data_IF_354724245317
#
_entry.id   IF_354724245317
#
_cell.length_a   1.000
_cell.length_b   1.000
_cell.length_c   1.000
_cell.angle_alpha   90.00
_cell.angle_beta   90.00
_cell.angle_gamma   90.00
#
_symmetry.space_group_name_H-M   'P 1'
#
loop_
_entity.id
_entity.type
_entity.pdbx_description
1 polymer ?
#
# COMPACT_ATOMS: atom_id res chain seq x y z
N UNK A 1 8.47 -11.49 29.49
CA UNK A 1 8.43 -10.80 29.19
C UNK A 1 7.66 -9.63 28.35
N UNK A 2 7.13 -8.39 28.76
CA UNK A 2 6.20 -7.34 29.17
C UNK A 2 5.88 -6.91 27.64
N UNK A 3 5.14 -6.76 26.67
CA UNK A 3 4.59 -6.73 25.84
C UNK A 3 4.33 -5.49 25.43
N UNK A 4 3.72 -4.78 26.92
CA UNK A 4 3.05 -3.43 26.73
C UNK A 4 3.85 -2.18 26.21
N UNK A 5 5.40 -2.30 25.92
CA UNK A 5 5.96 -1.10 25.79
C UNK A 5 5.84 -1.27 23.99
N UNK A 6 5.76 -2.61 23.51
CA UNK A 6 5.94 -2.38 21.99
C UNK A 6 3.97 -1.73 21.66
N UNK A 7 3.18 -2.11 22.44
CA UNK A 7 1.70 -1.74 22.18
C UNK A 7 1.57 -0.40 22.25
N UNK A 8 2.43 0.31 23.31
CA UNK A 8 2.88 2.11 23.14
C UNK A 8 3.85 2.37 22.42
N UNK A 9 4.52 1.85 21.69
CA UNK A 9 4.91 1.71 20.36
C UNK A 9 4.05 1.91 19.34
N UNK A 10 3.11 0.96 19.10
CA UNK A 10 1.93 0.43 18.49
C UNK A 10 1.10 2.35 18.46
N UNK A 11 0.48 2.49 19.45
CA UNK A 11 0.14 3.92 19.52
C UNK A 11 0.55 5.07 19.11
N UNK A 12 1.90 4.97 19.58
CA UNK A 12 2.60 6.21 18.47
C UNK A 12 2.46 5.89 16.87
N UNK A 13 3.01 4.82 16.96
CA UNK A 13 3.01 4.37 15.11
C UNK A 13 1.38 5.21 14.35
N UNK A 14 0.07 4.47 15.36
CA UNK A 14 -0.80 5.28 15.25
C UNK A 14 -1.13 6.35 15.05
N UNK A 15 -0.80 7.64 15.74
CA UNK A 15 -0.74 8.83 15.74
C UNK A 15 0.37 9.42 14.90
N UNK A 16 1.05 8.99 14.39
CA UNK A 16 2.20 9.39 13.53
C UNK A 16 1.95 9.32 12.33
N UNK A 17 1.27 7.75 11.97
CA UNK A 17 1.31 7.53 10.50
C UNK A 17 -0.59 7.23 9.86
N UNK A 18 -1.60 6.80 11.06
CA UNK A 18 -2.92 6.77 10.95
C UNK A 18 -3.27 8.19 11.25
N UNK A 19 -3.17 8.29 12.32
CA UNK A 19 -4.61 9.33 12.73
C UNK A 19 -4.70 10.52 12.38
N UNK A 20 -3.37 11.07 11.89
CA UNK A 20 -3.37 12.54 11.52
C UNK A 20 -3.99 12.63 10.02
N UNK A 21 -4.11 11.28 9.30
CA UNK A 21 -3.95 11.91 8.24
C UNK A 21 -5.32 10.55 7.25
N UNK A 22 -5.65 9.98 8.12
CA UNK A 22 -6.70 9.19 7.73
C UNK A 22 -8.10 9.07 8.84
N UNK A 23 -8.99 8.91 8.32
CA UNK A 23 -10.25 8.78 9.15
C UNK A 23 -11.51 8.20 8.41
N UNK A 24 -12.01 7.49 8.91
CA UNK A 24 -12.17 6.45 8.75
C UNK A 24 -14.27 6.49 7.39
N UNK A 25 -14.47 7.49 8.48
CA UNK A 25 -16.07 7.93 7.32
C UNK A 25 -15.23 8.49 6.14
N UNK A 26 -14.35 9.41 5.83
CA UNK A 26 -13.92 9.31 4.96
C UNK A 26 -13.38 9.06 3.75
N UNK A 27 -12.52 7.87 4.32
CA UNK A 27 -11.94 6.57 3.57
C UNK A 27 -12.76 5.65 2.97
N UNK A 28 -13.87 5.64 3.86
CA UNK A 28 -15.02 4.86 3.14
C UNK A 28 -16.28 5.53 2.24
N UNK A 29 -16.43 6.47 2.20
CA UNK A 29 -17.23 7.20 0.95
C UNK A 29 -16.06 7.93 -0.06
N UNK A 30 -15.06 8.01 0.27
CA UNK A 30 -14.42 8.99 -1.25
C UNK A 30 -13.10 7.57 -1.98
N UNK A 31 -13.90 7.27 -2.57
CA UNK A 31 -12.91 6.45 -2.97
C UNK A 31 -11.53 6.99 -3.70
N UNK A 32 -11.14 7.87 -3.78
CA UNK A 32 -10.19 8.47 -4.12
C UNK A 32 -8.95 8.65 -2.83
N UNK A 33 -9.63 8.68 -1.89
CA UNK A 33 -9.47 8.62 -0.59
C UNK A 33 -8.59 7.40 -0.14
N UNK A 34 -9.34 6.10 -0.28
CA UNK A 34 -9.29 4.91 -0.44
C UNK A 34 -7.68 4.57 -1.53
N UNK A 35 -7.72 5.11 -2.42
CA UNK A 35 -6.84 4.81 -3.84
C UNK A 35 -5.72 4.84 -2.87
N UNK A 36 -5.18 6.10 -2.62
CA UNK A 36 -4.22 7.46 -2.00
C UNK A 36 -3.60 6.12 -0.73
N UNK A 37 -4.57 5.48 0.23
CA UNK A 37 -4.76 5.07 1.39
C UNK A 37 -4.14 3.64 0.67
N UNK A 38 -4.59 2.93 -0.19
CA UNK A 38 -3.72 1.91 -0.56
C UNK A 38 -2.34 1.75 -1.27
N UNK A 39 -1.96 3.25 -2.28
CA UNK A 39 -0.63 3.17 -2.55
C UNK A 39 0.31 3.95 -1.19
N UNK A 40 0.16 4.56 -0.70
CA UNK A 40 1.13 4.60 0.42
C UNK A 40 0.95 3.59 1.23
N UNK A 41 0.39 2.46 1.41
CA UNK A 41 1.03 1.31 2.16
C UNK A 41 1.34 0.09 0.97
N UNK A 42 1.07 0.30 0.01
CA UNK A 42 2.15 -0.47 -1.29
C UNK A 42 3.05 0.24 -2.42
N UNK A 43 3.11 1.33 -2.22
CA UNK A 43 4.68 1.45 -3.07
C UNK A 43 6.07 1.39 -2.34
N UNK A 44 5.51 1.48 -0.80
CA UNK A 44 7.16 1.31 -0.14
C UNK A 44 7.66 -0.84 0.24
N UNK A 45 8.18 -0.57 -1.00
CA UNK A 45 8.67 -1.81 -1.61
C UNK A 45 10.49 -1.78 -1.41
N UNK A 46 10.91 -1.68 0.05
CA UNK A 46 12.32 -1.67 0.25
C UNK A 46 13.44 -1.21 -0.53
N UNK A 47 12.58 -0.16 -0.93
CA UNK A 47 13.20 1.36 -1.71
C UNK A 47 13.35 2.68 -0.66
N UNK A 48 14.65 3.29 -0.81
CA UNK A 48 14.72 4.97 -0.10
C UNK A 48 13.16 5.60 0.42
N UNK A 49 12.91 5.77 1.83
CA UNK A 49 11.50 6.43 1.80
C UNK A 49 11.00 7.44 0.86
N UNK A 50 11.94 8.27 0.85
CA UNK A 50 12.15 9.92 0.29
C UNK A 50 12.02 9.40 -1.76
N UNK A 51 12.61 8.29 -2.27
CA UNK A 51 12.06 8.19 -3.56
C UNK A 51 10.88 7.20 -3.54
N UNK A 52 10.37 6.67 -2.53
CA UNK A 52 9.01 6.22 -2.44
C UNK A 52 7.76 7.18 -2.49
N UNK A 53 8.08 8.03 -1.53
CA UNK A 53 7.09 9.13 -1.56
C UNK A 53 6.88 9.90 -2.63
N UNK A 54 8.73 10.03 -3.95
CA UNK A 54 8.56 10.43 -4.77
C UNK A 54 7.62 9.99 -6.16
N UNK A 55 7.70 8.73 -5.77
CA UNK A 55 6.62 7.87 -6.90
C UNK A 55 5.56 7.82 -7.05
N UNK A 56 5.22 7.46 -5.34
CA UNK A 56 3.65 7.63 -5.18
C UNK A 56 2.91 9.15 -5.02
N UNK A 57 3.72 10.49 -4.81
CA UNK A 57 3.18 11.54 -4.85
C UNK A 57 2.85 11.73 -6.96
N UNK A 58 4.23 11.35 -7.28
CA UNK A 58 3.96 11.46 -8.87
C UNK A 58 2.99 10.81 -9.49
N UNK A 59 2.36 9.13 -9.02
CA UNK A 59 1.37 8.14 -9.59
C UNK A 59 0.48 8.93 -9.77
N UNK A 60 -0.28 9.82 -7.76
CA UNK A 60 -1.38 10.24 -7.78
C UNK A 60 -1.48 11.44 -8.48
N UNK A 61 -0.36 12.61 -9.00
CA UNK A 61 -0.55 13.57 -8.94
C UNK A 61 -1.06 13.67 -10.87
N UNK A 62 -0.33 12.27 -11.39
CA UNK A 62 -0.89 12.25 -12.82
C UNK A 62 -2.50 11.96 -13.22
N UNK A 63 -2.57 10.70 -12.01
CA UNK A 63 -4.16 9.98 -12.18
C UNK A 63 -5.08 11.60 -11.82
N UNK A 64 -4.71 11.84 -10.85
CA UNK A 64 -5.46 13.47 -10.16
C UNK A 64 -6.02 13.90 -11.47
N UNK A 65 -4.45 14.69 -12.24
CA UNK A 65 -4.90 15.02 -13.43
C UNK A 65 -5.45 14.52 -14.59
N UNK A 66 -5.57 13.94 -15.04
CA UNK A 66 -6.00 12.89 -15.76
C UNK A 66 -7.62 12.72 -15.44
N UNK A 67 -7.87 12.58 -14.78
CA UNK A 67 -9.76 12.33 -14.06
C UNK A 67 -10.10 13.34 -13.68
N UNK A 68 -9.50 14.19 -13.55
CA UNK A 68 -9.75 16.07 -12.75
C UNK A 68 -10.50 15.88 -11.80
N UNK A 69 -9.74 15.05 -10.59
CA UNK A 69 -9.85 14.90 -9.29
C UNK A 69 -9.81 15.90 -8.55
N UNK A 70 -11.28 16.31 -7.71
CA UNK A 70 -11.52 17.21 -7.08
C UNK A 70 -11.20 16.63 -5.67
N UNK A 71 -10.34 17.52 -4.79
CA UNK A 71 -9.60 17.34 -3.30
C UNK A 71 -10.67 18.34 -2.55
N UNK A 72 -10.81 19.55 -2.82
CA UNK A 72 -11.70 20.56 -2.31
C UNK A 72 -12.52 20.13 -1.08
N UNK A 73 -13.24 20.85 -0.21
CA UNK A 73 -14.31 20.66 0.36
C UNK A 73 -15.05 21.28 -0.26
N UNK A 74 -16.09 20.94 -0.66
CA UNK A 74 -17.05 21.34 -1.29
C UNK A 74 -18.12 20.61 -1.17
N UNK A 75 -19.51 20.90 -1.55
CA UNK A 75 -21.23 20.50 -1.16
C UNK A 75 -21.18 19.21 -2.51
N UNK A 76 -20.61 19.40 -3.50
CA UNK A 76 -20.85 18.61 -4.58
C UNK A 76 -20.02 17.42 -4.62
N UNK A 77 -18.63 17.66 -3.46
CA UNK A 77 -17.60 17.06 -3.71
C UNK A 77 -17.99 15.31 -3.72
N UNK A 78 -18.63 14.76 -3.63
CA UNK A 78 -18.93 13.32 -3.97
C UNK A 78 -19.59 13.14 -5.73
N UNK A 79 -20.90 14.36 -6.13
CA UNK A 79 -20.47 14.07 -7.25
C UNK A 79 -19.27 14.17 -8.05
N UNK A 80 -18.59 15.36 -8.06
CA UNK A 80 -17.48 15.40 -8.77
C UNK A 80 -16.44 14.60 -8.60
N UNK A 81 -15.84 13.50 -7.74
CA UNK A 81 -15.49 11.99 -7.41
C UNK A 81 -16.23 11.01 -8.29
N UNK A 82 -17.56 10.76 -8.89
CA UNK A 82 -18.54 10.35 -9.36
C UNK A 82 -17.90 10.39 -10.98
N UNK A 83 -17.99 11.45 -11.48
CA UNK A 83 -17.76 12.10 -12.67
C UNK A 83 -16.10 11.72 -13.37
N UNK A 84 -15.16 11.82 -11.96
CA UNK A 84 -13.93 11.62 -12.64
C UNK A 84 -13.86 10.11 -12.11
N UNK A 85 -14.73 9.20 -11.41
CA UNK A 85 -14.52 7.83 -11.63
C UNK A 85 -15.29 7.29 -13.13
N UNK A 86 -16.39 7.80 -13.35
CA UNK A 86 -16.85 8.06 -14.83
C UNK A 86 -15.16 8.02 -15.75
N UNK A 87 -14.90 9.24 -15.76
CA UNK A 87 -13.43 9.42 -16.59
C UNK A 87 -12.53 8.18 -16.54
N UNK A 88 -12.13 7.24 -15.52
CA UNK A 88 -11.44 6.78 -15.49
C UNK A 88 -12.19 5.15 -15.83
N UNK A 89 -13.34 5.14 -15.90
CA UNK A 89 -13.69 3.64 -16.59
C UNK A 89 -13.63 3.79 -17.99
N UNK A 90 -13.27 5.29 -18.79
CA UNK A 90 -13.53 4.64 -20.16
C UNK A 90 -11.84 4.76 -20.81
N UNK A 91 -11.18 4.69 -19.99
CA UNK A 91 -9.71 4.22 -19.82
C UNK A 91 -9.57 2.98 -19.86
N UNK A 92 -10.63 1.96 -19.00
CA UNK A 92 -9.95 0.62 -18.44
C UNK A 92 -9.39 -0.25 -19.18
N UNK A 93 -9.62 -0.08 -20.94
CA UNK A 93 -9.10 -0.81 -21.80
C UNK A 93 -7.20 -0.83 -21.88
N UNK A 94 -7.16 0.20 -21.20
CA UNK A 94 -5.51 0.51 -20.87
C UNK A 94 -4.96 -0.34 -20.04
N UNK A 95 -5.41 -0.93 -18.82
CA UNK A 95 -5.36 -1.04 -17.63
C UNK A 95 -4.60 -2.22 -17.65
N UNK A 96 -4.79 -3.03 -18.59
CA UNK A 96 -4.05 -4.69 -18.67
C UNK A 96 -2.64 -4.39 -17.96
N UNK A 97 -2.23 -4.93 -17.50
CA UNK A 97 -0.58 -4.82 -17.23
C UNK A 97 -0.03 -6.09 -17.91
N UNK A 98 -0.77 -6.73 -19.25
CA UNK A 98 -0.29 -7.90 -19.59
C UNK A 98 0.70 -7.72 -20.89
N UNK A 99 0.60 -6.32 -21.29
CA UNK A 99 0.51 -5.58 -22.14
C UNK A 99 2.71 -5.80 -22.32
N UNK A 100 2.57 -5.34 -21.10
CA UNK A 100 4.71 -5.38 -20.65
C UNK A 100 4.83 -6.19 -20.15
N UNK A 101 4.24 -7.25 -19.88
CA UNK A 101 4.41 -8.66 -19.00
C UNK A 101 4.57 -9.64 -21.01
N UNK A 102 3.65 -9.15 -22.02
CA UNK A 102 4.04 -10.19 -23.14
C UNK A 102 5.08 -9.06 -23.97
N UNK A 103 5.20 -8.16 -23.67
CA UNK A 103 6.62 -7.34 -24.40
C UNK A 103 8.10 -8.03 -24.04
N UNK A 104 7.99 -7.96 -22.10
CA UNK A 104 9.21 -8.74 -22.15
C UNK A 104 9.15 -9.95 -22.02
N UNK A 105 8.20 -10.97 -22.67
CA UNK A 105 8.19 -12.31 -23.30
C UNK A 105 9.07 -12.37 -24.47
N UNK A 106 8.09 -11.34 -25.74
CA UNK A 106 8.39 -11.38 -26.88
C UNK A 106 9.53 -11.34 -27.35
N UNK A 107 10.12 -9.70 -26.55
CA UNK A 107 11.73 -9.37 -26.38
C UNK A 107 12.73 -10.02 -25.54
N UNK A 108 12.44 -11.24 -24.81
CA UNK A 108 13.46 -12.20 -23.77
C UNK A 108 13.81 -11.12 -23.46
N UNK A 109 13.54 -10.25 -22.36
CA UNK A 109 14.31 -9.04 -21.26
C UNK A 109 14.28 -9.72 -20.31
N UNK A 110 13.70 -10.87 -19.73
CA UNK A 110 13.71 -11.39 -18.30
C UNK A 110 13.61 -10.76 -17.04
N UNK A 111 14.26 -10.08 -16.22
CA UNK A 111 13.84 -9.65 -14.88
C UNK A 111 14.45 -7.73 -15.42
N UNK A 112 14.85 -7.88 -15.82
CA UNK A 112 15.57 -6.34 -16.55
C UNK A 112 14.12 -5.39 -16.38
N UNK A 113 14.21 -4.14 -16.61
CA UNK A 113 13.71 -3.43 -17.14
C UNK A 113 13.04 -3.08 -18.44
N UNK A 114 12.26 -3.39 -19.04
CA UNK A 114 12.03 -2.51 -20.46
C UNK A 114 11.91 -1.17 -20.89
N UNK A 115 11.35 -0.60 -19.84
CA UNK A 115 11.51 0.92 -20.11
C UNK A 115 12.65 1.23 -21.04
N UNK A 116 13.55 1.03 -21.21
CA UNK A 116 14.68 1.59 -21.66
C UNK A 116 15.17 0.72 -23.19
N UNK A 117 14.10 -0.65 -22.84
CA UNK A 117 14.07 -1.07 -24.54
C UNK A 117 13.56 -0.26 -25.72
N UNK A 118 14.67 -0.40 -27.03
CA UNK A 118 14.31 0.74 -28.19
C UNK A 118 13.13 0.69 -28.03
N UNK A 119 12.31 -0.52 -28.75
CA UNK A 119 10.83 -0.57 -29.60
C UNK A 119 9.70 -0.82 -27.86
N UNK A 120 10.37 -0.35 -26.90
CA UNK A 120 9.28 -0.40 -25.82
C UNK A 120 8.70 0.89 -25.88
N UNK A 121 8.92 2.15 -26.63
CA UNK A 121 8.37 3.20 -26.60
C UNK A 121 7.10 3.31 -28.07
N UNK A 122 7.75 2.35 -28.93
CA UNK A 122 6.70 2.83 -30.01
C UNK A 122 5.73 1.37 -29.50
N UNK A 123 5.77 0.45 -29.25
CA UNK A 123 5.09 -1.25 -29.02
C UNK A 123 4.24 -1.07 -27.98
N UNK A 124 4.61 -0.21 -26.84
CA UNK A 124 3.92 -0.10 -25.30
C UNK A 124 3.34 1.40 -24.95
N UNK A 125 3.92 2.36 -25.21
CA UNK A 125 4.07 3.69 -24.67
C UNK A 125 2.97 4.65 -25.66
N UNK A 126 3.11 4.24 -26.77
CA UNK A 126 2.76 5.22 -27.81
C UNK A 126 0.90 4.90 -28.00
N UNK A 127 1.31 3.48 -27.55
CA UNK A 127 -0.61 2.88 -27.78
C UNK A 127 -0.79 2.88 -26.70
N UNK A 128 -0.23 3.22 -25.22
CA UNK A 128 -1.14 3.39 -24.46
C UNK A 128 -0.94 4.69 -23.44
N UNK A 129 -1.81 5.37 -23.81
CA UNK A 129 -1.95 7.36 -23.02
C UNK A 129 -2.06 6.62 -21.04
N UNK A 130 -2.04 5.90 -20.61
CA UNK A 130 -2.36 5.54 -19.55
C UNK A 130 -0.35 5.32 -18.41
N UNK A 131 -0.13 3.95 -19.64
CA UNK A 131 1.48 4.10 -19.72
C UNK A 131 2.41 5.32 -19.79
N UNK A 132 2.28 6.00 -21.27
CA UNK A 132 3.05 6.96 -21.23
C UNK A 132 2.86 8.28 -20.32
N UNK A 133 1.18 8.32 -19.53
CA UNK A 133 1.28 9.23 -18.39
C UNK A 133 2.09 9.25 -17.20
N UNK A 134 2.50 7.79 -17.06
CA UNK A 134 2.89 7.44 -15.99
C UNK A 134 4.76 7.48 -16.36
N UNK A 135 5.32 7.01 -17.78
CA UNK A 135 6.62 7.19 -17.58
C UNK A 135 7.13 8.73 -18.29
N UNK A 136 6.42 9.58 -18.42
CA UNK A 136 6.42 10.78 -19.22
C UNK A 136 7.55 11.70 -17.80
N UNK A 137 8.19 12.61 -18.08
CA UNK A 137 8.75 13.21 -17.46
C UNK A 137 7.62 14.36 -16.73
N UNK A 138 7.67 14.53 -15.76
CA UNK A 138 6.83 15.78 -15.27
C UNK A 138 7.58 16.30 -13.81
N UNK A 139 7.08 17.54 -13.91
CA UNK A 139 7.52 18.59 -12.99
C UNK A 139 6.04 18.82 -11.94
N UNK A 140 6.32 17.91 -10.94
CA UNK A 140 5.50 18.05 -9.77
C UNK A 140 5.94 18.67 -8.14
N UNK A 141 4.93 19.13 -7.40
CA UNK A 141 5.23 19.55 -6.11
C UNK A 141 5.49 18.23 -5.25
N UNK A 142 6.52 17.59 -4.65
CA UNK A 142 6.59 17.09 -3.38
C UNK A 142 7.04 17.52 -2.48
N UNK A 143 5.79 17.14 -1.58
CA UNK A 143 5.72 16.97 0.14
C UNK A 143 6.93 15.89 1.07
N UNK A 144 7.67 16.23 1.43
CA UNK A 144 8.63 15.06 2.65
C UNK A 144 9.11 15.96 3.43
N UNK A 145 8.27 14.86 4.48
CA UNK A 145 8.56 15.55 5.84
C UNK A 145 8.21 16.87 5.80
N UNK A 146 8.67 17.81 6.48
CA UNK A 146 8.65 19.48 6.91
C UNK A 146 9.54 20.37 5.10
N UNK A 147 9.54 19.41 4.36
CA UNK A 147 9.96 20.47 3.01
C UNK A 147 9.33 20.16 2.18
N UNK A 148 9.07 21.32 0.97
CA UNK A 148 8.55 20.95 -0.16
C UNK A 148 9.21 21.52 -1.47
N UNK A 149 9.33 20.56 -2.16
CA UNK A 149 10.14 20.47 -3.30
C UNK A 149 9.17 20.46 -5.09
N UNK A 150 9.89 21.50 -5.70
CA UNK A 150 9.74 20.58 -7.09
C UNK A 150 10.60 19.49 -7.76
N UNK A 151 10.02 18.77 -8.44
CA UNK A 151 11.12 17.77 -9.22
C UNK A 151 10.31 17.43 -10.45
N UNK A 152 11.38 17.36 -11.04
CA UNK A 152 10.98 16.35 -12.97
C UNK A 152 10.92 15.16 -12.42
N UNK A 153 10.30 14.75 -12.70
CA UNK A 153 10.14 12.96 -12.03
C UNK A 153 9.10 12.22 -12.87
N UNK A 154 9.10 11.11 -12.66
CA UNK A 154 8.35 9.99 -13.73
C UNK A 154 8.20 8.00 -13.01
N UNK A 155 7.41 7.50 -12.91
CA UNK A 155 7.85 6.11 -12.57
C UNK A 155 9.14 5.12 -13.45
N UNK A 156 10.41 5.04 -13.26
CA UNK A 156 11.35 4.87 -13.57
C UNK A 156 11.32 2.99 -13.31
N UNK A 157 10.40 2.62 -12.93
CA UNK A 157 10.18 1.30 -12.25
C UNK A 157 8.91 0.20 -13.03
N UNK A 158 9.13 -0.68 -14.37
CA UNK A 158 8.00 -1.01 -14.52
C UNK A 158 6.78 -1.87 -13.30
N UNK A 159 7.67 -2.17 -12.22
CA UNK A 159 6.80 -2.68 -11.40
C UNK A 159 5.64 -1.97 -10.36
N UNK A 160 6.08 -0.52 -10.44
CA UNK A 160 5.44 1.11 -10.11
C UNK A 160 4.18 0.59 -10.76
N UNK A 161 4.63 0.65 -12.41
CA UNK A 161 3.60 1.57 -13.25
C UNK A 161 2.66 0.05 -13.61
N UNK A 162 3.03 -1.26 -13.51
CA UNK A 162 2.22 -2.72 -13.18
C UNK A 162 1.46 -2.83 -11.77
N UNK A 163 1.74 -1.98 -10.82
CA UNK A 163 0.76 -1.31 -9.57
C UNK A 163 -0.18 -1.08 -9.61
N UNK A 164 0.13 0.09 -10.22
CA UNK A 164 -0.39 1.18 -10.87
C UNK A 164 -2.14 0.92 -11.47
N UNK A 165 -1.24 0.23 -12.61
CA UNK A 165 -2.15 -0.56 -13.95
C UNK A 165 -3.26 -1.61 -12.81
N UNK A 166 -2.91 -2.76 -12.47
CA UNK A 166 -3.08 -2.91 -11.20
C UNK A 166 -4.47 -2.86 -10.47
N UNK A 167 -3.88 -2.17 -9.81
CA UNK A 167 -5.39 -1.01 -8.78
C UNK A 167 -6.18 -0.55 -9.61
N UNK A 168 -6.01 0.40 -11.20
CA UNK A 168 -6.74 0.78 -11.83
C UNK A 168 -7.49 -0.22 -12.37
N UNK A 169 -6.97 -1.50 -12.93
CA UNK A 169 -7.94 -2.70 -13.61
C UNK A 169 -8.86 -3.12 -11.98
N UNK A 170 -8.53 -3.39 -10.83
CA UNK A 170 -9.39 -3.85 -9.90
C UNK A 170 -10.18 -2.67 -9.47
N UNK A 171 -10.00 -1.62 -9.24
CA UNK A 171 -11.37 -0.82 -8.88
C UNK A 171 -12.25 -0.68 -9.54
N UNK A 172 -11.90 -0.35 -11.31
CA UNK A 172 -12.58 -0.41 -12.33
C UNK A 172 -13.49 -1.70 -13.23
N UNK A 173 -13.00 -3.10 -12.17
CA UNK A 173 -14.07 -4.00 -12.94
C UNK A 173 -15.01 -4.31 -12.23
N UNK A 174 -15.99 -3.54 -11.12
CA UNK A 174 -17.18 -3.88 -10.99
C UNK A 174 -17.40 -2.31 -9.83
N UNK A 175 -18.63 -2.07 -9.73
CA UNK A 175 -18.86 -0.73 -8.89
C UNK A 175 -18.65 -0.90 -7.51
N UNK A 176 -18.46 -2.15 -6.82
CA UNK A 176 -18.29 -2.86 -5.72
C UNK A 176 -16.93 -2.62 -5.11
N UNK A 177 -15.53 -3.12 -6.37
CA UNK A 177 -14.49 -2.29 -5.77
C UNK A 177 -13.88 -1.02 -6.34
N UNK A 178 -15.13 -0.26 -6.24
CA UNK A 178 -15.05 1.15 -6.78
C UNK A 178 -13.67 2.01 -5.25
N UNK A 179 -14.26 1.62 -4.23
CA UNK A 179 -13.40 2.06 -3.11
C UNK A 179 -12.78 0.73 -2.57
N UNK A 180 -11.50 0.86 -3.21
CA UNK A 180 -10.61 -0.39 -2.80
C UNK A 180 -10.24 -0.84 -1.06
N UNK A 181 -10.35 0.56 -0.52
CA UNK A 181 -10.14 0.82 1.29
C UNK A 181 -11.56 0.22 1.39
N UNK A 182 -12.47 0.53 1.65
CA UNK A 182 -13.89 -0.20 1.76
C UNK A 182 -14.27 -1.48 1.03
N UNK A 183 -13.77 -2.06 0.37
CA UNK A 183 -14.06 -3.14 -0.59
C UNK A 183 -13.39 -4.32 0.59
N UNK A 184 -11.52 -3.91 0.86
CA UNK A 184 -10.98 -4.57 1.82
C UNK A 184 -11.70 -4.54 3.67
N UNK A 185 -12.19 -3.03 3.81
CA UNK A 185 -12.56 -3.42 5.33
C UNK A 185 -13.46 -4.30 5.32
N UNK A 186 -14.51 -4.17 4.35
CA UNK A 186 -15.72 -5.16 4.57
C UNK A 186 -15.64 -6.84 4.56
N UNK A 187 -13.70 -6.78 3.62
CA UNK A 187 -14.12 -8.84 3.33
C UNK A 187 -13.36 -8.83 5.45
N UNK A 188 -12.72 -7.91 5.62
CA UNK A 188 -12.30 -8.20 7.29
C UNK A 188 -13.56 -8.02 8.35
N UNK A 189 -14.42 -7.29 8.51
CA UNK A 189 -15.35 -7.14 8.99
C UNK A 189 -16.30 -8.13 8.77
N UNK A 190 -15.98 -8.38 7.55
CA UNK A 190 -17.24 -10.12 7.21
C UNK A 190 -16.29 -10.90 7.59
N UNK A 191 -15.31 -11.69 8.63
CA UNK A 191 -14.47 -12.94 8.40
C UNK A 191 -13.74 -13.19 7.78
N UNK A 192 -13.41 -12.29 6.49
CA UNK A 192 -13.19 -13.10 5.02
C UNK A 192 -11.51 -12.55 5.19
N UNK A 193 -10.77 -12.23 6.20
CA UNK A 193 -9.44 -11.58 6.51
C UNK A 193 -8.48 -12.30 5.91
N UNK A 194 -8.46 -13.70 5.51
CA UNK A 194 -7.56 -14.61 4.68
C UNK A 194 -7.86 -14.46 3.36
N UNK A 195 -8.68 -14.48 2.95
CA UNK A 195 -9.28 -14.45 1.42
C UNK A 195 -8.76 -12.77 1.32
N UNK A 196 -9.11 -11.59 2.22
CA UNK A 196 -8.22 -10.18 1.90
C UNK A 196 -6.95 -10.14 1.57
N UNK A 197 -6.22 -10.89 2.68
CA UNK A 197 -5.11 -11.46 2.51
C UNK A 197 -4.20 -11.86 1.20
N UNK A 198 -4.99 -12.71 0.57
CA UNK A 198 -4.81 -13.43 -0.85
C UNK A 198 -5.23 -12.90 -2.15
N UNK A 199 -5.92 -12.01 -1.95
CA UNK A 199 -6.52 -11.02 -3.36
C UNK A 199 -5.65 -9.69 -3.30
N UNK A 200 -5.23 -9.55 -1.73
CA UNK A 200 -4.10 -8.32 -1.76
C UNK A 200 -2.54 -9.11 -2.31
N UNK A 201 -2.29 -10.05 -1.97
CA UNK A 201 -1.46 -10.57 -2.71
C UNK A 201 -1.15 -10.46 -4.42
N UNK A 202 -2.44 -10.77 -5.18
CA UNK A 202 -2.83 -10.67 -7.04
C UNK A 202 -2.06 -9.41 -7.21
N UNK A 203 -2.15 -8.49 -6.64
CA UNK A 203 -1.38 -6.80 -7.14
C UNK A 203 0.06 -7.25 -7.55
N UNK A 204 0.52 -6.56 -8.68
CA UNK A 204 1.15 -6.42 -9.14
C UNK A 204 2.50 -5.68 -7.63
N UNK A 205 3.76 -6.91 -7.19
CA UNK A 205 4.84 -6.27 -6.13
C UNK A 205 3.95 -6.56 -4.88
N UNK A 206 3.36 -6.25 -5.08
CA UNK A 206 2.55 -6.76 -3.27
C UNK A 206 2.55 -8.00 -2.91
N UNK A 207 3.45 -8.41 -2.22
CA UNK A 207 3.66 -9.60 -1.18
C UNK A 207 3.53 -9.48 0.14
N UNK A 208 3.30 -10.40 1.25
CA UNK A 208 3.08 -10.85 2.38
C UNK A 208 3.06 -9.21 3.18
N UNK A 209 4.64 -9.19 2.96
CA UNK A 209 5.11 -7.71 3.65
C UNK A 209 3.73 -6.25 3.60
N UNK A 210 3.94 -5.93 2.59
CA UNK A 210 2.41 -4.93 2.30
C UNK A 210 1.60 -5.81 2.32
N UNK A 211 0.73 -6.59 1.95
CA UNK A 211 -0.46 -7.31 2.58
C UNK A 211 -0.70 -7.05 3.63
N UNK A 212 -0.09 -7.80 4.59
CA UNK A 212 0.19 -7.48 5.57
C UNK A 212 -0.13 -5.97 6.43
N UNK A 213 0.98 -5.01 5.93
CA UNK A 213 1.18 -3.80 6.48
C UNK A 213 -0.68 -3.06 6.03
N UNK A 214 -0.97 -3.25 5.38
CA UNK A 214 -2.24 -2.79 4.56
C UNK A 214 -3.32 -3.20 5.03
N UNK A 215 -3.73 -4.70 5.77
CA UNK A 215 -4.53 -4.85 6.61
C UNK A 215 -4.47 -4.48 7.77
N UNK A 216 -3.11 -4.64 8.61
CA UNK A 216 -2.81 -4.09 9.65
C UNK A 216 -3.60 -3.01 10.47
N UNK A 217 -3.39 -1.87 9.04
CA UNK A 217 -3.61 -0.58 9.49
C UNK A 217 -4.99 -0.59 8.85
N UNK A 218 -6.02 -1.01 8.17
CA UNK A 218 -7.40 -0.83 8.14
C UNK A 218 -7.61 -1.57 9.64
N UNK A 219 -7.06 -2.35 10.17
CA UNK A 219 -7.82 -2.89 11.91
C UNK A 219 -7.08 -1.77 12.70
N UNK A 220 -6.07 -1.20 12.79
CA UNK A 220 -5.66 -0.08 13.67
C UNK A 220 -6.41 1.05 13.62
N UNK A 221 -7.36 1.31 12.17
CA UNK A 221 -7.78 2.67 12.16
C UNK A 221 -9.39 1.98 12.71
N UNK A 222 -9.68 1.07 12.70
CA UNK A 222 -10.76 0.80 12.86
C UNK A 222 -11.09 -0.85 14.24
N UNK A 223 -9.98 -0.31 15.45
CA UNK A 223 -10.01 -1.39 16.68
C UNK A 223 -11.31 -2.15 17.39
N UNK A 224 -12.19 -1.26 16.80
CA UNK A 224 -14.00 -2.44 17.27
C UNK A 224 -13.60 -3.36 16.52
N UNK A 225 -13.01 -3.54 15.47
CA UNK A 225 -13.15 -5.00 14.37
C UNK A 225 -12.13 -6.31 15.22
N UNK A 226 -12.54 -7.42 15.44
CA UNK A 226 -11.81 -8.79 15.89
C UNK A 226 -11.82 -9.24 14.75
N UNK A 227 -10.74 -10.51 15.09
CA UNK A 227 -10.25 -11.09 14.19
C UNK A 227 -10.22 -12.43 14.29
N UNK A 228 -11.24 -13.56 13.45
CA UNK A 228 -10.71 -14.79 14.30
C UNK A 228 -9.14 -15.39 14.66
N UNK A 229 -9.18 -15.78 15.41
CA UNK A 229 -7.69 -15.82 16.07
C UNK A 229 -6.76 -16.98 15.35
N UNK A 230 -7.13 -17.33 14.65
CA UNK A 230 -6.05 -18.01 13.30
C UNK A 230 -5.83 -17.07 12.44
N UNK A 231 -6.94 -15.53 12.26
CA UNK A 231 -6.31 -14.53 11.17
C UNK A 231 -5.29 -13.46 11.83
N UNK A 232 -5.11 -13.48 13.10
CA UNK A 232 -4.11 -12.87 13.81
C UNK A 232 -2.36 -12.68 12.83
N UNK A 233 -2.25 -14.08 12.68
CA UNK A 233 -1.03 -14.73 11.76
C UNK A 233 -0.94 -13.38 10.39
N UNK A 234 -1.74 -13.02 10.15
CA UNK A 234 -1.94 -12.10 9.06
C UNK A 234 -1.07 -10.57 9.44
N UNK A 235 -1.34 -10.08 10.85
CA UNK A 235 -1.34 -8.89 10.79
C UNK A 235 0.16 -8.60 11.30
N UNK A 236 1.35 -9.30 11.45
CA UNK A 236 2.87 -9.73 11.55
C UNK A 236 3.19 -9.95 10.56
N UNK A 237 4.05 -8.54 10.40
CA UNK A 237 5.04 -8.70 9.14
C UNK A 237 5.94 -9.09 9.46
N UNK A 238 6.63 -10.29 9.84
CA UNK A 238 7.88 -10.73 10.04
C UNK A 238 8.85 -10.26 9.01
N UNK A 239 9.71 -9.27 8.82
CA UNK A 239 10.90 -8.76 8.17
C UNK A 239 11.63 -8.87 8.83
N UNK A 240 13.25 -8.42 8.76
CA UNK A 240 14.64 -8.42 9.44
C UNK A 240 14.06 -7.76 11.13
N UNK A 241 13.34 -6.32 10.63
CA UNK A 241 13.33 -5.80 12.00
C UNK A 241 12.23 -6.37 13.38
N UNK A 242 11.03 -7.38 12.53
CA UNK A 242 10.06 -7.73 13.25
C UNK A 242 10.80 -8.67 13.71
N UNK A 243 11.67 -10.12 13.17
CA UNK A 243 12.20 -10.92 13.44
C UNK A 243 13.31 -10.37 14.64
N UNK A 244 14.16 -9.07 14.81
CA UNK A 244 15.32 -9.18 15.69
C UNK A 244 14.19 -8.78 17.18
N UNK A 245 12.90 -7.69 17.09
CA UNK A 245 12.44 -7.84 18.01
C UNK A 245 11.69 -8.92 18.47
N UNK A 246 11.15 -9.75 17.54
CA UNK A 246 11.03 -10.89 18.25
C UNK A 246 11.69 -12.10 19.00
N UNK A 247 12.78 -12.17 18.38
CA UNK A 247 14.35 -13.03 19.48
C UNK A 247 14.37 -12.18 20.46
N UNK A 248 14.15 -11.38 20.80
CA UNK A 248 14.61 -10.34 22.06
C UNK A 248 13.39 -10.59 23.09
N UNK A 249 12.01 -10.83 22.46
CA UNK A 249 10.75 -11.42 22.81
C UNK A 249 10.97 -13.18 23.86
N UNK A 250 11.98 -13.92 22.72
CA UNK A 250 11.58 -15.16 22.98
C UNK A 250 10.78 -16.08 22.46
N UNK A 251 10.52 -15.42 20.89
CA UNK A 251 10.27 -15.98 19.97
C UNK A 251 11.39 -15.73 18.93
N UNK A 252 12.09 -16.77 19.17
CA UNK A 252 13.45 -17.19 18.37
C UNK A 252 13.36 -18.28 17.37
N UNK A 253 12.31 -18.70 17.51
CA UNK A 253 11.50 -20.30 16.56
C UNK A 253 12.38 -19.58 14.75
N UNK A 254 12.44 -21.19 14.70
CA UNK A 254 13.45 -21.51 13.17
C UNK A 254 12.54 -20.98 11.63
N UNK A 255 11.17 -20.61 12.39
CA UNK A 255 10.70 -20.52 11.14
C UNK A 255 9.29 -19.17 11.35
N UNK A 256 9.12 -18.57 10.56
CA UNK A 256 7.90 -17.44 10.39
C UNK A 256 6.45 -17.89 10.66
N UNK A 257 6.38 -18.63 11.02
CA UNK A 257 4.55 -19.18 11.32
C UNK A 257 4.61 -19.50 12.58
N UNK A 258 6.09 -19.92 13.23
CA UNK A 258 6.65 -20.16 14.71
C UNK A 258 6.72 -18.84 15.41
N UNK A 259 7.24 -17.97 15.00
CA UNK A 259 7.43 -16.58 15.22
C UNK A 259 6.03 -16.40 15.51
N UNK A 260 5.18 -16.07 14.82
CA UNK A 260 3.75 -15.16 14.48
C UNK A 260 3.12 -16.31 15.62
N UNK A 261 2.73 -17.47 16.14
CA UNK A 261 2.22 -17.95 16.76
C UNK A 261 2.67 -17.94 18.24
N UNK A 262 4.10 -17.04 18.02
CA UNK A 262 4.66 -16.95 19.55
C UNK A 262 4.07 -15.70 20.10
N UNK A 263 4.46 -15.16 19.25
CA UNK A 263 3.96 -13.31 19.40
C UNK A 263 2.47 -13.35 19.73
N UNK A 264 1.63 -14.46 18.50
CA UNK A 264 -0.43 -13.53 19.25
C UNK A 264 -0.47 -14.57 20.86
N UNK A 265 -0.04 -15.88 21.06
CA UNK A 265 0.31 -16.18 22.00
C UNK A 265 0.41 -14.93 23.28
N UNK A 266 1.41 -14.73 23.35
CA UNK A 266 1.98 -13.68 23.74
C UNK A 266 0.93 -12.29 24.05
N UNK A 267 0.55 -11.94 23.08
CA UNK A 267 -0.28 -10.58 22.93
C UNK A 267 -1.77 -10.89 23.85
N UNK A 268 -2.17 -12.27 23.50
CA UNK A 268 -3.26 -12.48 24.33
C UNK A 268 -3.21 -12.64 26.05
N UNK A 269 -2.39 -13.79 26.50
CA UNK A 269 -2.06 -13.78 27.28
C UNK A 269 -2.05 -12.73 28.34
N UNK A 270 -1.14 -11.78 27.63
CA UNK A 270 -1.52 -10.08 28.42
C UNK A 270 -2.68 -9.20 28.33
N UNK A 271 -3.51 -9.71 27.05
CA UNK A 271 -4.75 -9.09 27.00
C UNK A 271 -4.56 -8.05 25.89
N UNK A 272 -3.22 -8.04 25.28
CA UNK A 272 -3.10 -6.80 24.34
C UNK A 272 -3.78 -7.11 22.87
N UNK A 273 -3.56 -6.19 22.16
CA UNK A 273 -4.28 -5.91 20.60
C UNK A 273 -3.12 -6.43 19.98
N UNK A 274 -3.22 -7.62 18.90
CA UNK A 274 -2.04 -8.14 18.33
C UNK A 274 -1.73 -7.00 17.23
N UNK A 275 -2.89 -6.21 16.48
CA UNK A 275 -2.36 -5.61 15.60
C UNK A 275 -1.50 -4.37 15.66
N UNK A 276 -1.72 -3.97 17.41
CA UNK A 276 -0.98 -2.35 18.07
C UNK A 276 0.23 -3.17 18.27
N UNK A 277 0.11 -3.87 18.59
CA UNK A 277 1.33 -4.50 19.22
C UNK A 277 2.75 -4.77 17.68
N UNK A 278 2.13 -5.82 16.60
CA UNK A 278 3.14 -5.71 15.48
C UNK A 278 3.21 -4.42 14.68
N UNK A 279 2.49 -3.24 14.87
CA UNK A 279 2.65 -1.79 14.54
C UNK A 279 3.99 -1.37 15.59
N UNK A 280 3.91 -1.81 17.23
CA UNK A 280 5.14 -1.25 17.83
C UNK A 280 6.29 -2.23 17.75
N UNK A 281 6.11 -3.47 16.95
CA UNK A 281 7.22 -4.05 16.62
C UNK A 281 8.29 -3.96 15.78
N UNK A 282 7.59 -3.65 14.93
CA UNK A 282 8.16 -2.78 13.54
C UNK A 282 8.71 -1.32 14.02
N UNK A 283 7.65 -0.45 14.24
CA UNK A 283 8.15 0.84 14.90
C UNK A 283 9.39 1.09 15.77
N UNK A 284 9.69 0.27 16.63
CA UNK A 284 10.79 -0.45 17.68
C UNK A 284 11.69 -0.43 16.97
N UNK A 285 11.73 -1.94 15.94
CA UNK A 285 12.67 -2.54 15.29
C UNK A 285 13.30 -1.85 14.06
N UNK A 286 12.20 -0.42 13.73
CA UNK A 286 13.25 0.03 12.78
C UNK A 286 14.13 1.67 13.38
N UNK A 287 13.47 2.09 14.35
CA UNK A 287 13.80 3.13 14.90
C UNK A 287 15.30 2.67 15.43
N UNK A 288 15.65 1.62 16.24
CA UNK A 288 16.88 0.90 16.30
C UNK A 288 17.71 0.98 15.63
N UNK A 289 17.38 1.51 14.58
CA UNK A 289 18.67 0.96 13.38
C UNK A 289 18.56 2.66 13.11
N UNK A 290 17.99 3.14 12.84
CA UNK A 290 18.50 4.78 12.81
C UNK A 290 19.09 5.73 13.79
N UNK A 291 18.84 5.21 14.56
CA UNK A 291 19.89 5.71 16.25
C UNK A 291 21.35 4.48 15.70
N UNK A 292 21.82 3.68 14.66
CA UNK A 292 22.80 3.08 14.73
C UNK A 292 23.35 3.41 13.34
N UNK A 293 23.04 4.46 13.12
CA UNK A 293 23.46 5.53 11.45
C UNK A 293 24.11 6.54 12.01
N UNK A 294 23.79 7.14 12.81
CA UNK A 294 23.99 8.37 13.32
C UNK A 294 25.23 8.56 13.82
#
# INVERSE_FOLDING_TARGET
MNLKIYEQAGEQYCRQNLLNEWHNDILERNWWKGLKFFFSRTFPRGRREELTNEYYSFALEVLKERYEIVERNCSNLFDLLDEAYERLIQDKKYFDKKQIRNFKRAKKIGNRSSLKHPDFREEIIEKNPIIKLLVEKKEIEIKWEERKYRKKIYLGNEMDIMLVLDTLSFISSSPQNKNIYLYFKQMIENNRCQEAYNELNKFYGVSDKLATFFIRDVLLLNPDMELKLEDYKIVFPIDTWVAKEAKKLGCDEENIPAIKECLIKRCLEQQLYPPKVAAGLWKKGYRANKSCLS
#
